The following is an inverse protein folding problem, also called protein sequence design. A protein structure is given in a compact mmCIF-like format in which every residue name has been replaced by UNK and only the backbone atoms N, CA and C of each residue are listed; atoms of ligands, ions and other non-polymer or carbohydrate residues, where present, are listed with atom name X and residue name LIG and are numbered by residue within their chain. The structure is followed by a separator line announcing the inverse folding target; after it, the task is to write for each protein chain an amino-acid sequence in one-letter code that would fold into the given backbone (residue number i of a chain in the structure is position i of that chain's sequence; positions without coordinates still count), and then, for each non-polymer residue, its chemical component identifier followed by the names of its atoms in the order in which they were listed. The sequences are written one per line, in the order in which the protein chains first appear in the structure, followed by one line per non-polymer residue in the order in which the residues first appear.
data_IF_058591955870
#
_entry.id   IF_058591955870
#
_cell.length_a   1.000
_cell.length_b   1.000
_cell.length_c   1.000
_cell.angle_alpha   90.00
_cell.angle_beta   90.00
_cell.angle_gamma   90.00
#
_symmetry.space_group_name_H-M   'P 1'
#
loop_
_entity.id
_entity.type
_entity.pdbx_description
1 polymer ?
#
# COMPACT_ATOMS: atom_id res chain seq x y z
N UNK A 1 22.97 35.76 -68.24
CA UNK A 1 23.17 34.28 -67.69
C UNK A 1 23.58 34.08 -66.41
N UNK A 2 23.36 33.27 -65.59
CA UNK A 2 22.34 31.95 -65.61
C UNK A 2 21.07 31.72 -64.39
N UNK A 3 20.23 31.90 -64.08
CA UNK A 3 19.59 30.81 -63.79
C UNK A 3 20.07 29.27 -63.55
N UNK A 4 19.94 28.36 -62.55
CA UNK A 4 18.64 28.44 -61.60
C UNK A 4 18.77 27.20 -60.31
N UNK A 5 18.21 26.50 -59.96
CA UNK A 5 16.41 26.94 -59.06
C UNK A 5 16.70 26.40 -57.45
N UNK A 6 15.59 26.30 -56.60
CA UNK A 6 15.28 26.29 -55.52
C UNK A 6 15.89 24.81 -54.62
N UNK A 7 15.52 25.00 -53.35
CA UNK A 7 14.86 23.63 -52.36
C UNK A 7 14.59 24.55 -51.58
N UNK A 8 13.68 23.76 -50.79
CA UNK A 8 13.17 23.84 -49.40
C UNK A 8 13.22 23.14 -48.11
N UNK A 9 14.25 24.00 -46.91
CA UNK A 9 14.38 23.08 -45.60
C UNK A 9 13.08 23.49 -44.93
N UNK A 10 12.67 22.43 -44.44
CA UNK A 10 11.57 22.75 -43.32
C UNK A 10 12.41 22.70 -42.39
N UNK A 11 11.14 23.44 -41.41
CA UNK A 11 11.17 23.77 -40.08
C UNK A 11 11.07 22.55 -39.52
N UNK A 12 12.60 22.26 -38.85
CA UNK A 12 11.85 20.98 -37.86
C UNK A 12 11.30 20.85 -36.32
N UNK A 13 10.38 21.24 -36.14
CA UNK A 13 9.48 21.74 -34.84
C UNK A 13 9.43 20.86 -33.79
N UNK A 14 10.36 20.96 -33.49
CA UNK A 14 10.43 19.85 -31.94
C UNK A 14 9.17 19.75 -31.33
N UNK A 15 8.43 18.81 -31.14
CA UNK A 15 7.07 18.82 -31.04
C UNK A 15 7.75 17.94 -29.20
N UNK A 16 8.32 18.84 -28.50
CA UNK A 16 8.06 18.71 -26.78
C UNK A 16 7.35 18.06 -26.52
N UNK A 17 7.20 16.42 -26.45
CA UNK A 17 6.24 16.44 -25.70
C UNK A 17 5.61 16.30 -24.41
N UNK A 18 4.85 17.13 -24.32
CA UNK A 18 4.18 17.93 -22.49
C UNK A 18 4.90 16.55 -21.95
N UNK A 19 5.99 16.18 -21.21
CA UNK A 19 5.57 15.52 -19.80
C UNK A 19 4.41 15.71 -19.03
N UNK A 20 3.84 14.44 -18.92
CA UNK A 20 2.42 14.23 -18.26
C UNK A 20 2.67 15.25 -16.53
N UNK A 21 1.61 16.73 -17.06
CA UNK A 21 1.88 17.35 -15.48
C UNK A 21 1.07 16.36 -14.44
N UNK A 22 1.60 16.32 -13.44
CA UNK A 22 0.71 15.87 -12.29
C UNK A 22 -0.71 16.87 -12.01
N UNK A 23 -1.59 16.66 -11.37
CA UNK A 23 -2.88 17.33 -10.48
C UNK A 23 -2.16 18.32 -9.72
N UNK A 24 -2.55 19.19 -9.33
CA UNK A 24 -2.20 20.00 -8.21
C UNK A 24 -3.42 19.12 -6.92
N UNK A 25 -2.38 19.23 -5.67
CA UNK A 25 -3.04 19.21 -4.70
C UNK A 25 -4.24 19.27 -4.66
N UNK A 26 -5.23 18.43 -3.69
CA UNK A 26 -6.45 18.64 -2.96
C UNK A 26 -5.94 19.05 -2.28
N UNK A 27 -7.13 19.99 -1.16
CA UNK A 27 -6.97 20.62 -0.10
C UNK A 27 -7.53 19.90 0.76
N UNK A 28 -6.71 20.09 2.08
CA UNK A 28 -6.94 19.19 3.61
C UNK A 28 -8.10 18.87 3.94
N UNK A 29 -8.96 20.02 3.75
CA UNK A 29 -10.14 20.27 4.78
C UNK A 29 -11.26 20.27 3.14
N UNK A 30 -10.93 19.80 1.90
CA UNK A 30 -12.09 19.94 0.98
C UNK A 30 -13.14 19.44 1.38
N UNK A 31 -14.18 19.52 0.72
CA UNK A 31 -15.37 18.74 1.52
C UNK A 31 -16.01 18.42 3.20
N UNK A 32 -15.28 19.22 3.52
CA UNK A 32 -15.28 19.35 4.69
C UNK A 32 -16.28 20.49 5.81
N UNK A 33 -16.60 20.44 6.45
CA UNK A 33 -17.48 21.31 7.82
C UNK A 33 -16.11 22.36 8.24
N UNK A 34 -16.81 23.99 8.04
CA UNK A 34 -15.99 24.73 8.06
C UNK A 34 -15.41 24.90 9.61
N UNK A 35 -15.90 24.36 10.21
CA UNK A 35 -15.33 24.16 11.90
C UNK A 35 -15.27 23.11 12.37
N UNK A 36 -14.24 22.26 13.01
CA UNK A 36 -14.23 21.45 13.79
C UNK A 36 -15.54 20.60 14.53
N UNK A 37 -15.91 19.89 14.74
CA UNK A 37 -16.74 18.95 15.83
C UNK A 37 -16.10 18.73 16.89
N UNK A 38 -14.61 18.60 17.27
CA UNK A 38 -13.78 18.20 18.62
C UNK A 38 -12.32 17.96 18.27
N UNK A 39 -11.83 18.68 18.76
CA UNK A 39 -10.33 18.72 19.12
C UNK A 39 -9.71 16.84 19.72
N UNK A 40 -8.99 16.08 19.24
CA UNK A 40 -8.58 15.17 20.20
C UNK A 40 -7.18 15.81 20.52
N UNK A 41 -6.86 15.76 21.82
CA UNK A 41 -5.74 16.30 22.34
C UNK A 41 -4.57 14.80 22.22
N UNK A 42 -2.84 15.56 22.30
CA UNK A 42 -2.17 14.45 22.51
C UNK A 42 -2.38 13.55 23.37
N UNK A 43 -1.97 12.18 24.02
CA UNK A 43 -2.34 11.24 24.97
C UNK A 43 -1.11 11.66 25.87
N UNK A 44 -1.10 11.78 27.10
CA UNK A 44 0.02 11.32 28.11
C UNK A 44 0.00 9.63 28.52
N UNK A 45 1.47 9.34 28.69
CA UNK A 45 1.73 7.91 29.39
C UNK A 45 0.99 7.81 30.48
N UNK A 46 0.08 6.14 30.59
CA UNK A 46 -0.29 6.22 32.00
C UNK A 46 0.06 4.74 32.20
N UNK A 47 0.37 4.96 33.68
CA UNK A 47 0.82 3.55 34.29
C UNK A 47 -0.32 2.39 34.30
N UNK A 48 -1.12 2.19 33.81
CA UNK A 48 -1.88 1.28 34.11
C UNK A 48 -2.34 0.52 32.35
N UNK A 49 -1.42 2.04 31.40
CA UNK A 49 -1.74 1.48 29.77
C UNK A 49 -0.80 -0.11 29.92
N UNK A 50 -1.58 -0.68 29.63
CA UNK A 50 -0.79 -2.55 28.95
C UNK A 50 0.50 -2.11 27.88
N UNK A 51 1.62 -2.95 27.94
CA UNK A 51 1.95 -2.93 27.24
C UNK A 51 1.20 -3.71 25.29
N UNK A 52 1.28 -2.65 24.62
CA UNK A 52 0.44 -3.19 23.34
C UNK A 52 1.10 -4.04 22.88
N UNK A 53 -0.02 -5.43 22.24
CA UNK A 53 0.41 -6.60 21.91
C UNK A 53 -0.58 -7.11 20.59
N UNK A 54 0.22 -7.72 19.44
CA UNK A 54 -0.33 -8.88 18.58
C UNK A 54 -0.66 -9.78 18.57
N UNK A 55 -1.85 -9.95 18.72
CA UNK A 55 -2.10 -12.09 18.85
C UNK A 55 -3.19 -12.00 18.13
N UNK A 56 -3.81 -13.59 18.02
CA UNK A 56 -4.46 -13.68 17.12
C UNK A 56 -4.12 -13.52 15.22
N UNK A 57 -3.09 -13.47 14.93
CA UNK A 57 -2.37 -12.98 13.54
C UNK A 57 -3.05 -14.44 12.36
N UNK A 58 -4.18 -13.44 11.36
CA UNK A 58 -4.39 -14.50 10.33
C UNK A 58 -4.03 -13.58 9.68
N UNK A 59 -3.79 -14.59 8.32
CA UNK A 59 -3.83 -14.01 6.63
C UNK A 59 -5.65 -14.16 6.61
N UNK A 60 -5.94 -13.27 5.98
CA UNK A 60 -7.51 -13.14 5.67
C UNK A 60 -7.78 -13.26 3.79
N UNK A 61 -6.44 -12.61 3.68
CA UNK A 61 -6.70 -12.00 1.84
C UNK A 61 -5.28 -11.39 1.76
N UNK A 62 -4.94 -11.71 -0.10
CA UNK A 62 -4.22 -10.19 -0.24
C UNK A 62 -4.40 -10.54 -1.81
N UNK A 63 -4.06 -8.97 -2.46
CA UNK A 63 -4.27 -9.47 -4.08
C UNK A 63 -3.16 -8.52 -4.86
N UNK A 64 -3.00 -8.44 -5.85
CA UNK A 64 -1.87 -7.51 -6.69
C UNK A 64 -3.03 -6.41 -7.36
N UNK A 65 -2.60 -5.57 -7.88
CA UNK A 65 -2.81 -4.97 -8.82
C UNK A 65 -2.93 -4.92 -10.43
N UNK A 66 -3.52 -4.85 -11.24
CA UNK A 66 -3.33 -4.68 -12.89
C UNK A 66 -3.26 -3.90 -13.56
N UNK A 67 -2.52 -3.37 -13.84
CA UNK A 67 -2.75 -2.36 -15.31
C UNK A 67 -3.70 -2.36 -15.83
N UNK A 68 -5.18 -1.68 -15.80
CA UNK A 68 -5.94 -1.92 -17.03
C UNK A 68 -6.99 -0.61 -16.55
N UNK A 69 -7.67 -0.03 -17.91
CA UNK A 69 -8.86 0.99 -17.74
C UNK A 69 -10.11 0.66 -15.95
N UNK A 70 -10.36 -0.67 -16.73
CA UNK A 70 -11.46 -1.20 -15.10
C UNK A 70 -10.21 -1.33 -13.98
N UNK A 71 -11.07 -1.13 -12.99
CA UNK A 71 -10.15 -1.69 -11.82
C UNK A 71 -10.18 -3.20 -11.69
N UNK A 72 -8.95 -3.72 -11.57
CA UNK A 72 -8.87 -4.70 -11.76
C UNK A 72 -7.86 -5.70 -10.58
N UNK A 73 -7.93 -6.81 -10.05
CA UNK A 73 -7.29 -7.33 -9.23
C UNK A 73 -7.00 -8.99 -9.39
N UNK A 74 -5.19 -9.12 -9.01
CA UNK A 74 -5.78 -10.61 -9.34
C UNK A 74 -5.44 -11.32 -7.84
N UNK A 75 -6.09 -12.50 -7.22
CA UNK A 75 -6.75 -12.52 -6.37
C UNK A 75 -6.12 -14.54 -6.22
N UNK A 76 -5.22 -14.62 -4.99
CA UNK A 76 -4.76 -14.19 -4.01
C UNK A 76 -3.59 -13.12 -4.22
N UNK A 77 -3.42 -13.06 -5.55
CA UNK A 77 -2.01 -12.83 -6.33
C UNK A 77 -0.55 -12.87 -5.34
N UNK A 78 0.44 -12.62 -5.36
CA UNK A 78 1.93 -12.57 -5.16
C UNK A 78 2.80 -11.32 -4.02
N UNK A 79 3.32 -11.46 -3.53
CA UNK A 79 4.76 -10.06 -3.92
C UNK A 79 5.51 -10.55 -4.71
N UNK A 80 6.49 -9.72 -5.26
CA UNK A 80 7.60 -9.94 -5.87
C UNK A 80 8.57 -11.05 -5.46
N UNK A 81 9.15 -12.12 -5.96
CA UNK A 81 10.21 -13.52 -5.34
C UNK A 81 11.60 -12.64 -5.42
N UNK A 82 12.01 -12.32 -3.72
CA UNK A 82 13.11 -12.15 -3.64
C UNK A 82 14.60 -13.07 -4.27
N UNK A 83 15.52 -12.63 -5.30
CA UNK A 83 16.35 -12.96 -5.95
C UNK A 83 17.76 -13.41 -5.09
N UNK A 84 17.64 -12.92 -4.00
CA UNK A 84 19.24 -13.14 -3.01
C UNK A 84 20.70 -12.88 -4.24
N UNK A 85 20.59 -11.20 -4.95
CA UNK A 85 21.30 -11.53 -6.09
C UNK A 85 22.62 -10.67 -5.00
N UNK A 86 23.53 -11.72 -5.49
CA UNK A 86 24.92 -11.20 -4.86
C UNK A 86 25.44 -9.71 -5.23
N UNK A 87 26.39 -9.32 -4.36
CA UNK A 87 26.21 -8.04 -4.24
C UNK A 87 28.16 -7.68 -4.62
N UNK A 88 28.79 -6.41 -4.97
CA UNK A 88 27.88 -5.77 -5.44
C UNK A 88 27.45 -5.15 -6.85
N UNK A 89 26.92 -4.95 -6.81
CA UNK A 89 25.63 -4.73 -8.79
C UNK A 89 25.57 -2.75 -8.50
N UNK A 90 25.04 -2.29 -9.88
CA UNK A 90 24.58 -1.22 -9.83
C UNK A 90 23.25 -0.78 -10.28
N UNK A 91 22.33 0.20 -10.03
CA UNK A 91 21.36 0.06 -10.58
C UNK A 91 21.17 1.73 -10.88
N UNK A 92 20.14 2.59 -11.72
CA UNK A 92 19.62 3.35 -12.13
C UNK A 92 19.07 4.33 -10.74
N UNK A 93 19.46 5.67 -10.73
CA UNK A 93 18.33 6.15 -9.77
C UNK A 93 16.62 6.52 -10.15
N UNK A 94 15.98 6.15 -9.43
CA UNK A 94 14.47 6.10 -9.57
C UNK A 94 13.83 7.30 -10.56
N UNK A 95 13.59 7.35 -11.29
CA UNK A 95 12.85 8.48 -12.54
C UNK A 95 11.50 8.15 -12.41
N UNK A 96 10.65 8.59 -13.29
CA UNK A 96 9.28 8.94 -13.68
C UNK A 96 8.09 9.35 -12.34
N UNK A 97 7.14 8.26 -12.32
CA UNK A 97 6.27 8.52 -11.32
C UNK A 97 6.28 7.28 -10.36
N UNK A 98 6.46 7.53 -9.05
CA UNK A 98 5.67 6.53 -7.89
C UNK A 98 4.18 7.00 -7.42
N UNK A 99 3.73 5.67 -7.34
CA UNK A 99 2.21 5.84 -6.40
C UNK A 99 2.43 6.52 -5.04
N UNK A 100 1.61 7.21 -4.62
CA UNK A 100 1.75 7.62 -3.37
C UNK A 100 0.93 7.08 -2.62
N UNK A 101 -0.34 6.54 -3.61
CA UNK A 101 -1.23 5.10 -3.05
C UNK A 101 -2.12 5.05 -4.27
N UNK A 102 -1.42 3.84 -4.16
CA UNK A 102 -2.32 2.95 -5.55
C UNK A 102 -3.89 2.40 -5.24
N UNK A 103 -4.14 2.20 -4.00
CA UNK A 103 -5.70 2.01 -3.82
C UNK A 103 -6.52 3.25 -4.16
N UNK A 104 -6.02 4.25 -3.86
CA UNK A 104 -6.64 5.61 -4.08
C UNK A 104 -6.81 6.17 -5.25
N UNK A 105 -6.03 5.56 -5.84
CA UNK A 105 -5.55 6.32 -7.77
C UNK A 105 -6.53 4.89 -8.54
N UNK A 106 -6.90 3.85 -8.12
CA UNK A 106 -7.79 2.87 -8.58
C UNK A 106 -9.18 2.60 -8.85
N UNK A 107 -9.01 2.96 -7.13
CA UNK A 107 -10.86 3.40 -6.51
C UNK A 107 -10.77 4.79 -5.68
N UNK A 108 -10.84 5.48 -6.67
CA UNK A 108 -10.91 7.01 -5.62
C UNK A 108 -12.55 7.33 -4.75
N UNK A 109 -13.35 6.33 -4.95
CA UNK A 109 -14.62 6.22 -4.02
C UNK A 109 -14.85 5.50 -3.21
N UNK A 110 -13.84 4.65 -2.93
CA UNK A 110 -13.49 3.35 -2.40
C UNK A 110 -12.58 2.55 -2.36
N UNK A 111 -11.36 3.50 -1.58
CA UNK A 111 -10.55 2.88 -0.95
C UNK A 111 -10.37 1.78 -0.19
N UNK A 112 -11.18 1.14 0.31
CA UNK A 112 -11.34 -0.39 0.77
C UNK A 112 -11.52 -1.63 0.26
N UNK A 113 -12.81 -0.91 -1.13
CA UNK A 113 -13.56 -1.74 -1.66
C UNK A 113 -12.44 -3.07 -2.07
N UNK A 114 -11.70 -2.91 -2.74
CA UNK A 114 -10.62 -4.10 -2.99
C UNK A 114 -9.87 -5.28 -2.12
N UNK A 115 -9.78 -4.09 -0.66
CA UNK A 115 -9.74 -5.11 0.17
C UNK A 115 -10.89 -6.26 0.79
N UNK A 116 -11.80 -6.12 0.98
CA UNK A 116 -13.48 -6.79 0.96
C UNK A 116 -13.65 -7.68 0.24
N UNK A 117 -13.00 -7.17 -1.29
CA UNK A 117 -13.51 -7.96 -2.53
C UNK A 117 -12.50 -9.13 -2.25
N UNK A 118 -11.24 -9.28 -1.74
CA UNK A 118 -10.19 -9.68 -2.03
C UNK A 118 -10.36 -10.99 -0.76
N UNK A 119 -10.86 -10.58 0.39
CA UNK A 119 -11.26 -11.23 1.50
C UNK A 119 -12.48 -12.15 0.92
N UNK A 120 -13.46 -11.54 0.92
CA UNK A 120 -14.33 -12.27 0.43
C UNK A 120 -14.23 -13.33 -0.71
N UNK A 121 -13.71 -13.24 -1.48
CA UNK A 121 -12.97 -14.05 -2.99
C UNK A 121 -12.35 -15.24 -2.14
N UNK A 122 -11.67 -14.91 -1.26
CA UNK A 122 -10.79 -16.34 -0.55
C UNK A 122 -11.32 -16.63 0.06
N UNK A 123 -12.75 -16.54 1.30
CA UNK A 123 -13.55 -17.13 2.28
C UNK A 123 -14.28 -18.03 1.34
N UNK A 124 -15.04 -17.55 0.22
CA UNK A 124 -15.89 -18.36 -0.83
C UNK A 124 -15.04 -19.65 -1.20
N UNK A 125 -13.77 -19.06 -1.66
CA UNK A 125 -13.18 -20.70 -2.36
C UNK A 125 -12.57 -21.44 -1.98
N UNK A 126 -12.60 -20.97 0.18
CA UNK A 126 -12.33 -21.78 0.95
C UNK A 126 -13.82 -22.32 1.51
N UNK A 127 -14.80 -21.79 0.83
CA UNK A 127 -16.25 -22.52 1.50
C UNK A 127 -15.99 -22.03 2.97
N UNK A 128 -15.57 -20.68 3.73
CA UNK A 128 -15.70 -20.28 4.94
C UNK A 128 -16.52 -18.84 4.82
N UNK A 129 -17.17 -18.33 5.59
CA UNK A 129 -17.95 -17.39 5.44
C UNK A 129 -17.04 -16.15 6.18
N UNK A 130 -16.72 -14.75 5.99
CA UNK A 130 -15.78 -13.87 7.30
C UNK A 130 -16.62 -13.26 7.60
N UNK A 131 -16.33 -13.34 8.98
CA UNK A 131 -17.23 -12.56 9.95
C UNK A 131 -16.87 -11.02 9.92
N UNK A 132 -17.59 -9.90 9.33
CA UNK A 132 -17.15 -8.70 9.44
C UNK A 132 -17.67 -7.82 10.42
N UNK A 133 -18.70 -8.13 11.01
CA UNK A 133 -19.93 -7.69 12.07
C UNK A 133 -18.53 -7.86 13.33
N UNK A 134 -17.79 -9.14 13.34
CA UNK A 134 -17.10 -9.08 14.64
C UNK A 134 -15.93 -8.11 14.31
N UNK A 135 -15.58 -7.17 13.31
CA UNK A 135 -14.64 -6.68 13.22
C UNK A 135 -14.28 -5.33 14.07
N UNK A 136 -13.56 -4.82 14.77
CA UNK A 136 -13.82 -3.63 15.08
C UNK A 136 -12.87 -2.03 14.01
N UNK A 137 -11.98 -2.22 13.37
CA UNK A 137 -11.75 -1.72 12.75
C UNK A 137 -11.23 -2.20 11.40
N UNK A 138 -11.45 -1.74 10.14
CA UNK A 138 -10.72 -2.17 8.81
C UNK A 138 -9.92 -0.74 8.15
N UNK A 139 -8.95 -1.10 8.28
CA UNK A 139 -7.94 0.08 7.69
C UNK A 139 -6.38 -0.31 7.06
N UNK A 140 -6.21 0.98 6.68
CA UNK A 140 -4.70 0.68 6.07
C UNK A 140 -3.65 1.04 7.02
N UNK A 141 -2.43 0.42 6.81
CA UNK A 141 -1.29 0.33 8.23
C UNK A 141 -0.92 1.36 7.72
N UNK A 142 -0.99 2.46 6.97
CA UNK A 142 -0.36 3.91 6.32
C UNK A 142 -1.22 5.02 7.23
N UNK A 143 -2.51 4.32 7.63
CA UNK A 143 -3.53 5.33 8.81
C UNK A 143 -2.52 5.23 10.01
N UNK A 144 -2.38 3.97 10.06
CA UNK A 144 -2.41 3.62 11.53
C UNK A 144 -0.39 4.23 12.07
N UNK A 145 0.30 4.26 11.06
CA UNK A 145 1.30 5.22 10.79
C UNK A 145 1.31 6.60 10.90
N UNK A 146 0.55 7.16 10.45
CA UNK A 146 0.22 8.62 10.53
C UNK A 146 -0.52 8.91 11.90
N UNK A 147 -1.36 8.24 12.48
CA UNK A 147 -1.60 8.44 13.59
C UNK A 147 -0.70 8.47 15.03
N UNK A 148 0.23 7.41 14.40
CA UNK A 148 1.79 7.17 15.10
C UNK A 148 2.65 8.45 15.43
N UNK A 149 2.61 8.84 14.01
CA UNK A 149 3.16 10.19 14.03
C UNK A 149 3.08 11.46 14.62
N UNK A 150 1.72 11.77 14.59
CA UNK A 150 0.91 12.71 15.40
C UNK A 150 1.20 12.60 16.87
N UNK A 151 1.20 11.52 17.27
CA UNK A 151 1.46 11.16 19.00
C UNK A 151 2.50 11.15 18.82
N UNK A 152 4.16 10.95 18.15
CA UNK A 152 5.02 11.03 18.73
C UNK A 152 6.20 12.26 18.19
N UNK A 153 5.45 12.59 17.56
CA UNK A 153 6.27 14.06 17.15
C UNK A 153 5.13 15.54 17.03
N UNK A 154 5.75 16.45 17.82
CA UNK A 154 5.35 17.88 18.12
C UNK A 154 5.13 17.80 16.13
N UNK A 155 5.89 18.00 15.47
CA UNK A 155 5.81 18.94 14.15
C UNK A 155 5.53 17.82 12.95
N UNK A 156 4.57 16.87 13.45
CA UNK A 156 3.95 15.59 12.72
C UNK A 156 3.42 16.11 11.50
N UNK A 157 3.70 15.77 10.54
CA UNK A 157 3.50 16.15 9.10
C UNK A 157 1.57 16.22 9.43
N UNK A 158 1.37 16.82 8.01
CA UNK A 158 -0.35 17.42 7.88
C UNK A 158 -1.00 15.72 7.26
N UNK A 159 -2.12 15.09 7.61
CA UNK A 159 -2.65 14.01 6.87
C UNK A 159 -4.24 14.19 7.39
N UNK A 160 -5.13 13.46 6.55
CA UNK A 160 -6.11 13.10 6.62
C UNK A 160 -6.90 11.38 6.64
N UNK A 161 -7.53 11.26 7.50
CA UNK A 161 -8.23 9.83 7.53
C UNK A 161 -10.05 9.64 7.08
N UNK A 162 -10.51 9.53 6.18
CA UNK A 162 -11.94 9.52 5.88
C UNK A 162 -12.22 8.66 6.71
N UNK A 163 -13.70 8.72 8.00
CA UNK A 163 -14.41 7.57 8.61
C UNK A 163 -15.58 7.64 8.78
N UNK A 164 -15.95 6.70 7.95
CA UNK A 164 -17.39 5.90 8.42
C UNK A 164 -17.40 4.87 8.62
N UNK A 165 -18.91 4.72 10.10
CA UNK A 165 -19.15 3.65 10.78
C UNK A 165 -20.06 2.58 9.66
N UNK A 166 -19.87 1.53 10.06
CA UNK A 166 -20.82 0.15 9.40
C UNK A 166 -20.84 -0.92 10.14
N UNK A 167 -22.19 -1.19 10.48
CA UNK A 167 -22.32 -1.82 12.04
C UNK A 167 -21.36 -1.04 13.08
N UNK A 168 -21.02 -1.91 14.03
CA UNK A 168 -19.79 -1.52 14.68
C UNK A 168 -18.84 -1.15 14.79
N UNK A 169 -18.63 -1.59 13.06
CA UNK A 169 -17.13 -1.39 12.55
C UNK A 169 -16.91 0.01 12.31
N UNK A 170 -15.64 0.87 12.10
CA UNK A 170 -14.36 1.78 12.10
C UNK A 170 -13.97 1.82 10.57
N UNK A 171 -14.49 2.14 9.51
CA UNK A 171 -13.42 2.31 8.54
C UNK A 171 -13.04 3.10 7.91
N UNK A 172 -11.52 3.06 8.00
CA UNK A 172 -10.31 4.01 7.95
C UNK A 172 -9.88 4.07 6.43
N UNK A 173 -10.67 4.92 6.05
CA UNK A 173 -10.31 5.28 4.39
C UNK A 173 -9.12 6.22 3.98
N UNK A 174 -8.03 5.55 3.30
CA UNK A 174 -6.93 6.42 3.44
C UNK A 174 -6.79 7.15 2.49
N UNK A 175 -6.72 8.88 2.68
CA UNK A 175 -6.94 9.86 1.92
C UNK A 175 -5.51 10.58 1.70
N UNK A 176 -5.30 10.96 0.37
CA UNK A 176 -3.83 11.81 0.36
C UNK A 176 -4.27 13.13 -0.76
N UNK A 177 -3.53 14.03 -0.75
CA UNK A 177 -3.41 15.40 -1.62
C UNK A 177 -3.37 14.80 -2.77
N UNK A 178 -2.61 14.18 -3.36
CA UNK A 178 -2.11 13.28 -4.87
C UNK A 178 -2.28 11.84 -4.51
N UNK A 179 -2.46 10.94 -5.73
CA UNK A 179 -1.71 9.81 -5.70
C UNK A 179 -0.93 8.81 -6.37
N UNK A 180 -0.31 9.74 -7.06
CA UNK A 180 0.79 9.94 -7.67
C UNK A 180 2.24 11.10 -7.33
N UNK A 181 3.38 10.59 -7.56
CA UNK A 181 4.20 11.21 -7.01
C UNK A 181 5.95 12.14 -7.91
N UNK A 182 6.26 12.77 -8.27
CA UNK A 182 7.13 12.78 -9.38
C UNK A 182 8.65 12.41 -8.47
N UNK A 183 9.33 11.22 -9.46
CA UNK A 183 10.23 11.21 -8.44
C UNK A 183 11.58 11.59 -8.73
N UNK A 184 12.29 11.72 -7.83
CA UNK A 184 13.36 12.77 -7.80
C UNK A 184 14.72 12.76 -8.26
N UNK A 185 15.08 11.88 -9.17
CA UNK A 185 16.44 11.09 -9.85
C UNK A 185 17.43 10.91 -8.55
N UNK A 186 17.11 11.13 -6.98
CA UNK A 186 18.41 10.74 -6.22
C UNK A 186 17.88 9.66 -5.20
N UNK A 187 16.94 8.86 -5.68
CA UNK A 187 16.47 7.80 -4.92
C UNK A 187 17.02 6.54 -5.56
N UNK A 188 16.79 5.18 -5.28
CA UNK A 188 17.37 4.26 -5.73
C UNK A 188 16.20 3.15 -5.25
N UNK A 189 15.01 3.15 -4.96
CA UNK A 189 14.31 2.07 -4.14
C UNK A 189 14.14 1.10 -4.83
N UNK A 190 12.95 1.81 -6.05
CA UNK A 190 11.95 1.13 -7.14
C UNK A 190 13.15 0.34 -7.80
N UNK A 191 14.32 0.57 -8.21
CA UNK A 191 15.10 0.37 -8.75
C UNK A 191 15.61 -0.80 -8.27
N UNK A 192 15.70 -0.63 -7.59
CA UNK A 192 16.61 -1.86 -6.32
C UNK A 192 15.52 -3.14 -6.12
N UNK A 193 14.66 -2.70 -5.58
CA UNK A 193 13.52 -3.73 -5.76
C UNK A 193 13.04 -4.47 -7.11
N UNK A 194 13.21 -3.49 -7.64
CA UNK A 194 13.29 -4.25 -9.51
C UNK A 194 14.20 -5.31 -9.78
N UNK A 195 15.27 -4.59 -9.28
CA UNK A 195 17.01 -5.61 -9.95
C UNK A 195 17.23 -6.70 -8.94
N UNK A 196 16.42 -6.59 -8.00
CA UNK A 196 16.82 -7.59 -6.58
C UNK A 196 15.26 -8.64 -6.63
N UNK A 197 14.35 -9.02 -7.38
CA UNK A 197 13.32 -9.51 -7.19
C UNK A 197 12.78 -9.55 -8.74
N UNK A 198 12.32 -10.83 -9.03
CA UNK A 198 10.97 -11.43 -9.84
C UNK A 198 9.87 -11.43 -9.48
N UNK A 199 9.12 -11.43 -10.84
CA UNK A 199 7.90 -11.19 -10.63
C UNK A 199 7.44 -12.58 -10.06
N UNK A 200 6.38 -13.26 -9.39
CA UNK A 200 5.52 -14.47 -9.01
C UNK A 200 4.98 -14.98 -9.95
N UNK A 201 5.01 -16.24 -10.33
CA UNK A 201 3.77 -16.73 -11.62
C UNK A 201 2.75 -16.27 -11.46
N UNK A 202 1.67 -16.00 -12.32
CA UNK A 202 0.37 -15.13 -12.64
C UNK A 202 0.43 -13.89 -12.20
N UNK A 203 1.37 -13.23 -12.08
CA UNK A 203 1.63 -11.82 -11.33
C UNK A 203 2.32 -11.07 -12.17
N UNK A 204 2.56 -11.86 -13.47
CA UNK A 204 3.85 -11.01 -14.29
C UNK A 204 3.58 -9.50 -14.54
N UNK A 205 2.25 -9.32 -14.87
CA UNK A 205 1.48 -7.63 -15.07
C UNK A 205 1.25 -7.03 -14.41
N UNK A 206 1.18 -7.36 -13.39
CA UNK A 206 0.81 -6.80 -11.83
C UNK A 206 1.68 -5.87 -11.06
N UNK A 207 1.31 -4.53 -10.44
CA UNK A 207 1.73 -2.88 -10.33
C UNK A 207 2.11 -3.12 -8.69
N UNK A 208 1.92 -3.91 -7.83
CA UNK A 208 2.19 -3.92 -6.29
C UNK A 208 0.97 -5.06 -5.82
N UNK A 209 1.59 -5.71 -4.57
CA UNK A 209 0.85 -6.39 -4.01
C UNK A 209 0.21 -6.08 -2.47
N UNK A 210 -0.70 -6.42 -2.33
CA UNK A 210 -1.61 -5.49 -1.15
C UNK A 210 -2.00 -7.07 -0.35
N UNK A 211 -1.05 -7.09 1.23
CA UNK A 211 -1.59 -8.49 1.81
C UNK A 211 -2.45 -8.10 2.95
N UNK A 212 -3.35 -8.79 3.29
CA UNK A 212 -4.85 -8.16 4.06
C UNK A 212 -4.80 -9.31 5.35
N UNK A 213 -4.77 -8.50 6.43
CA UNK A 213 -4.95 -9.62 7.93
C UNK A 213 -5.81 -9.27 8.62
N UNK A 214 -5.68 -10.26 9.80
CA UNK A 214 -6.59 -10.06 10.89
C UNK A 214 -5.55 -10.40 12.28
N UNK A 215 -6.15 -9.41 13.28
CA UNK A 215 -5.33 -9.48 14.35
C UNK A 215 -5.87 -8.74 15.67
N UNK A 216 -6.05 -9.32 16.93
CA UNK A 216 -6.34 -8.32 18.47
C UNK A 216 -5.22 -7.45 18.58
N UNK A 217 -5.64 -6.42 18.80
CA UNK A 217 -4.40 -5.59 18.75
C UNK A 217 -5.41 -4.83 20.65
N UNK A 218 -4.50 -5.47 21.33
CA UNK A 218 -5.30 -5.51 23.06
C UNK A 218 -6.49 -5.44 22.85
N UNK A 219 -7.63 -6.30 22.80
CA UNK A 219 -9.16 -5.91 22.69
C UNK A 219 -9.76 -5.36 21.95
N UNK A 220 -8.72 -5.30 20.53
CA UNK A 220 -9.64 -4.34 19.08
C UNK A 220 -9.35 -5.94 17.91
N UNK A 221 -10.35 -5.74 17.82
CA UNK A 221 -10.21 -6.61 15.84
C UNK A 221 -10.17 -5.97 15.24
N UNK A 222 -8.88 -6.12 14.12
CA UNK A 222 -8.39 -5.32 13.57
C UNK A 222 -8.30 -6.22 12.32
N UNK A 223 -8.77 -5.49 10.36
CA UNK A 223 -8.33 -5.68 9.80
C UNK A 223 -7.99 -4.94 9.12
N UNK A 224 -6.23 -5.20 8.36
CA UNK A 224 -5.40 -4.34 7.80
C UNK A 224 -4.37 -4.88 6.65
N UNK A 225 -4.73 -4.01 5.98
CA UNK A 225 -3.85 -3.96 4.82
C UNK A 225 -2.83 -3.44 4.53
N UNK A 226 -1.63 -3.59 4.14
CA UNK A 226 -0.63 -3.37 3.61
C UNK A 226 -0.07 -3.67 2.55
N UNK A 227 1.00 -2.90 1.38
CA UNK A 227 1.78 -3.25 0.56
C UNK A 227 3.20 -4.46 1.22
N UNK A 228 3.44 -5.13 0.26
CA UNK A 228 4.53 -6.03 0.61
C UNK A 228 5.40 -5.72 -0.43
N UNK A 229 6.58 -5.33 -0.02
CA UNK A 229 8.06 -5.44 -1.55
C UNK A 229 7.80 -6.62 -2.17
N UNK A 230 8.28 -7.78 -1.35
CA UNK A 230 8.84 -9.22 -1.63
C UNK A 230 8.23 -10.29 -0.62
N UNK A 231 8.75 -11.27 -1.41
CA UNK A 231 8.88 -12.64 -0.49
C UNK A 231 10.00 -13.29 -0.39
N UNK A 232 10.40 -14.07 0.42
CA UNK A 232 11.73 -15.49 0.15
C UNK A 232 11.12 -16.89 -0.68
N UNK A 233 11.35 -16.90 -1.83
CA UNK A 233 10.82 -17.88 -2.32
C UNK A 233 11.04 -19.29 -1.32
N UNK A 234 10.06 -20.33 -1.76
CA UNK A 234 9.93 -21.71 -0.99
C UNK A 234 10.39 -22.50 -2.15
N UNK A 235 11.26 -23.13 -2.01
CA UNK A 235 12.32 -24.54 -2.44
C UNK A 235 11.27 -25.32 -2.77
N UNK A 236 10.16 -24.88 -3.41
CA UNK A 236 8.98 -26.16 -3.43
C UNK A 236 9.64 -27.37 -4.75
N UNK A 237 11.00 -27.34 -5.20
CA UNK A 237 11.70 -28.03 -5.93
C UNK A 237 12.56 -29.81 -5.60
N UNK A 238 12.13 -30.05 -4.41
CA UNK A 238 12.15 -31.03 -4.28
C UNK A 238 10.98 -32.40 -4.03
N UNK A 239 9.95 -32.03 -3.85
CA UNK A 239 8.43 -32.66 -4.03
C UNK A 239 7.73 -32.90 -4.87
N UNK A 240 7.84 -32.82 -6.12
CA UNK A 240 7.11 -32.87 -6.98
C UNK A 240 7.82 -33.80 -8.01
N UNK A 241 8.78 -34.42 -7.71
CA UNK A 241 9.39 -35.96 -8.24
C UNK A 241 9.00 -37.52 -8.46
N UNK A 242 7.55 -37.24 -8.13
CA UNK A 242 6.84 -38.34 -8.28
C UNK A 242 5.89 -38.88 -9.35
N UNK A 243 5.36 -37.89 -10.08
CA UNK A 243 4.08 -38.18 -10.82
C UNK A 243 4.76 -38.15 -12.55
N UNK A 244 5.13 -39.37 -13.28
CA UNK A 244 5.64 -39.05 -13.86
C UNK A 244 4.30 -39.56 -15.00
N UNK A 245 4.20 -37.72 -16.27
CA UNK A 245 3.32 -38.29 -17.66
C UNK A 245 4.18 -37.48 -18.53
N UNK A 246 4.72 -37.58 -19.08
CA UNK A 246 5.33 -36.63 -20.75
C UNK A 246 4.41 -36.17 -22.07
N UNK A 247 4.50 -35.02 -21.67
CA UNK A 247 4.28 -33.90 -22.67
C UNK A 247 4.90 -33.61 -23.39
N UNK A 248 5.83 -33.57 -24.76
CA UNK A 248 6.76 -32.69 -24.90
C UNK A 248 6.55 -31.46 -25.29
N UNK A 249 7.43 -30.42 -24.79
CA UNK A 249 7.63 -29.23 -24.99
C UNK A 249 7.72 -29.26 -26.45
N UNK A 250 7.27 -28.18 -27.32
CA UNK A 250 7.26 -28.27 -28.90
C UNK A 250 8.15 -26.66 -28.78
N UNK A 251 9.13 -26.40 -29.95
CA UNK A 251 10.14 -25.23 -29.93
C UNK A 251 8.96 -24.13 -30.17
N UNK A 252 8.18 -24.14 -29.95
CA UNK A 252 6.93 -22.84 -30.39
C UNK A 252 6.95 -22.29 -28.95
N UNK A 253 6.73 -22.73 -28.38
CA UNK A 253 6.59 -22.21 -26.31
C UNK A 253 7.71 -21.41 -26.33
N UNK A 254 8.76 -21.25 -27.11
CA UNK A 254 10.39 -20.80 -26.88
C UNK A 254 9.98 -19.31 -27.42
N UNK A 255 9.51 -19.35 -28.35
CA UNK A 255 9.34 -18.40 -29.53
C UNK A 255 8.36 -17.37 -29.00
N UNK A 256 6.88 -17.88 -28.58
CA UNK A 256 5.79 -16.88 -27.24
C UNK A 256 7.00 -16.43 -26.16
N UNK A 257 7.77 -16.92 -25.62
CA UNK A 257 8.95 -16.17 -24.42
C UNK A 257 9.66 -14.67 -25.11
N UNK A 258 9.55 -15.33 -26.59
CA UNK A 258 10.34 -13.81 -26.72
C UNK A 258 10.14 -12.93 -27.52
N UNK A 259 8.69 -13.38 -27.75
CA UNK A 259 7.55 -12.67 -28.32
C UNK A 259 7.27 -11.32 -28.00
N UNK A 260 7.52 -11.41 -26.23
CA UNK A 260 7.47 -10.33 -25.11
C UNK A 260 8.63 -9.16 -25.29
N UNK A 261 9.77 -9.14 -26.21
CA UNK A 261 10.70 -7.97 -25.81
C UNK A 261 10.50 -7.08 -27.18
N UNK A 262 9.39 -6.09 -26.78
CA UNK A 262 8.89 -4.97 -27.38
C UNK A 262 9.46 -4.08 -27.04
N UNK A 263 10.73 -3.77 -27.89
CA UNK A 263 10.88 -2.02 -27.47
C UNK A 263 10.37 -1.34 -27.69
N UNK A 264 9.66 -0.30 -26.71
CA UNK A 264 8.67 0.94 -26.92
C UNK A 264 8.48 1.93 -26.16
N UNK A 265 9.32 2.94 -26.87
CA UNK A 265 9.60 4.17 -26.52
C UNK A 265 8.09 5.15 -27.22
N UNK A 266 7.35 4.35 -26.28
CA UNK A 266 5.50 5.21 -26.29
C UNK A 266 5.34 6.38 -25.45
N UNK A 267 4.58 7.24 -25.61
CA UNK A 267 4.41 8.30 -24.52
C UNK A 267 3.28 8.03 -23.40
N UNK A 268 3.16 8.39 -22.39
CA UNK A 268 2.29 7.75 -21.61
C UNK A 268 1.09 8.46 -21.36
N UNK A 269 0.25 8.75 -22.75
CA UNK A 269 -1.08 8.99 -22.92
C UNK A 269 -1.78 8.40 -22.20
N UNK A 270 -1.77 8.30 -20.76
CA UNK A 270 -2.95 8.21 -19.80
C UNK A 270 -3.86 8.76 -19.35
N UNK A 271 -4.78 8.79 -20.52
CA UNK A 271 -5.64 9.74 -20.49
C UNK A 271 -6.43 9.64 -18.64
N UNK A 272 -7.31 10.63 -18.11
CA UNK A 272 -8.09 10.10 -16.79
C UNK A 272 -8.87 9.37 -17.39
N UNK A 273 -9.88 8.95 -16.26
CA UNK A 273 -10.83 8.19 -16.22
C UNK A 273 -11.64 9.84 -16.55
N UNK A 274 -12.55 9.62 -17.70
CA UNK A 274 -13.42 10.75 -17.82
C UNK A 274 -14.32 11.13 -16.85
N UNK A 275 -14.81 12.21 -16.88
CA UNK A 275 -15.65 12.51 -15.77
C UNK A 275 -17.02 12.25 -16.78
N UNK A 276 -17.15 11.14 -16.29
CA UNK A 276 -18.50 10.33 -16.71
C UNK A 276 -19.55 10.67 -16.19
N UNK A 277 -20.45 11.50 -16.61
CA UNK A 277 -21.27 12.77 -15.97
C UNK A 277 -21.96 11.74 -15.07
N UNK A 278 -22.90 11.70 -13.92
CA UNK A 278 -24.27 11.22 -13.64
C UNK A 278 -24.19 9.58 -13.54
N UNK A 279 -23.28 9.30 -13.06
CA UNK A 279 -23.18 7.97 -12.10
C UNK A 279 -22.69 7.83 -10.87
N UNK A 280 -23.59 7.70 -9.67
CA UNK A 280 -22.84 7.78 -8.07
C UNK A 280 -22.52 6.41 -8.02
N UNK A 281 -22.69 5.44 -8.86
CA UNK A 281 -22.41 3.93 -8.71
C UNK A 281 -20.55 3.36 -8.29
N UNK A 282 -20.03 2.86 -7.54
CA UNK A 282 -19.26 2.35 -6.92
C UNK A 282 -18.66 1.47 -8.21
N UNK A 283 -16.80 1.58 -8.27
CA UNK A 283 -16.46 1.14 -9.67
C UNK A 283 -16.84 -0.47 -9.53
N UNK A 284 -16.89 -1.11 -10.64
CA UNK A 284 -16.80 -3.04 -9.75
C UNK A 284 -15.22 -3.07 -9.81
N UNK A 285 -14.95 -3.81 -9.21
CA UNK A 285 -13.67 -4.16 -8.89
C UNK A 285 -13.46 -5.81 -9.76
N UNK A 286 -12.60 -6.24 -10.46
CA UNK A 286 -12.74 -7.05 -11.20
C UNK A 286 -11.70 -8.14 -10.66
N UNK A 287 -11.98 -9.27 -9.96
CA UNK A 287 -11.10 -10.46 -10.07
C UNK A 287 -10.75 -11.14 -10.58
N UNK A 288 -9.14 -11.60 -10.98
CA UNK A 288 -9.01 -13.07 -11.33
C UNK A 288 -7.99 -13.46 -10.52
N UNK A 289 -8.68 -15.05 -10.57
CA UNK A 289 -7.89 -15.92 -9.56
C UNK A 289 -6.08 -15.77 -10.52
N UNK A 290 -5.07 -15.80 -9.12
CA UNK A 290 -3.73 -15.86 -9.81
C UNK A 290 -3.45 -15.58 -8.64
N UNK A 291 -1.94 -16.27 -9.09
CA UNK A 291 -0.87 -16.04 -7.59
C UNK A 291 -0.79 -16.99 -6.63
N UNK A 292 -0.23 -17.11 -5.46
CA UNK A 292 -0.17 -18.02 -4.47
C UNK A 292 -0.35 -17.15 -2.94
N UNK A 293 -0.84 -18.01 -2.18
CA UNK A 293 -0.97 -17.34 -0.92
C UNK A 293 0.48 -17.89 -0.03
N UNK A 294 1.40 -16.91 0.01
CA UNK A 294 2.74 -16.46 0.33
C UNK A 294 2.52 -16.75 2.14
N UNK A 295 3.23 -18.00 2.89
CA UNK A 295 3.29 -17.99 4.11
C UNK A 295 3.47 -16.50 5.20
N UNK A 296 2.79 -15.35 6.17
CA UNK A 296 3.56 -14.48 6.98
C UNK A 296 4.75 -14.76 7.67
N UNK A 297 5.35 -16.11 7.65
CA UNK A 297 6.96 -16.10 8.03
C UNK A 297 7.81 -15.79 6.37
N UNK A 298 7.40 -15.89 5.50
CA UNK A 298 7.95 -15.30 4.27
C UNK A 298 8.17 -13.93 3.79
N UNK A 299 7.37 -12.92 4.12
CA UNK A 299 7.22 -11.35 3.56
C UNK A 299 8.47 -11.10 4.21
N UNK A 300 8.39 -9.89 3.26
CA UNK A 300 9.96 -9.41 3.31
C UNK A 300 9.76 -7.67 3.00
N UNK A 301 9.69 -6.62 4.03
CA UNK A 301 10.26 -5.35 3.74
C UNK A 301 11.44 -5.29 2.95
N UNK A 302 11.29 -4.40 2.31
CA UNK A 302 12.91 -4.22 1.15
C UNK A 302 13.01 -2.13 1.66
N UNK A 303 14.56 -1.92 2.25
CA UNK A 303 14.32 -0.61 2.57
C UNK A 303 15.75 -0.20 1.83
N UNK A 304 16.05 0.63 1.59
CA UNK A 304 17.82 1.26 0.59
C UNK A 304 17.52 2.56 1.32
N UNK A 305 19.17 2.78 1.85
CA UNK A 305 20.12 3.88 2.43
C UNK A 305 21.71 3.82 1.55
N UNK A 306 21.99 5.18 1.41
CA UNK A 306 22.85 5.41 1.36
C UNK A 306 24.23 5.00 2.56
N UNK A 307 25.10 4.57 2.16
CA UNK A 307 26.62 4.40 2.79
C UNK A 307 26.94 5.61 4.08
N UNK A 308 26.61 6.74 4.06
CA UNK A 308 26.45 8.06 5.02
C UNK A 308 25.11 7.76 5.71
N UNK A 309 24.12 7.80 5.54
CA UNK A 309 22.90 7.33 5.92
C UNK A 309 21.89 6.02 6.42
N UNK A 310 22.78 5.05 6.57
CA UNK A 310 22.82 3.64 6.89
C UNK A 310 22.97 3.17 8.10
N UNK A 311 23.89 3.62 9.25
CA UNK A 311 23.97 3.46 10.78
C UNK A 311 22.96 5.01 11.35
N UNK A 312 22.39 5.50 10.29
CA UNK A 312 21.67 6.77 11.24
C UNK A 312 19.97 5.99 10.58
N UNK A 313 19.65 4.84 10.71
CA UNK A 313 18.61 4.13 10.04
C UNK A 313 17.38 4.79 11.22
N UNK A 314 16.82 5.59 10.92
CA UNK A 314 15.31 5.99 11.84
C UNK A 314 14.51 4.82 12.49
N UNK A 315 14.83 3.88 13.22
CA UNK A 315 13.76 2.90 13.99
C UNK A 315 12.47 3.53 14.19
N UNK A 316 12.28 4.61 14.35
CA UNK A 316 11.20 4.93 15.14
C UNK A 316 10.54 5.44 14.43
N UNK A 317 10.65 6.04 12.89
CA UNK A 317 9.57 5.71 12.20
C UNK A 317 9.64 5.05 10.98
N UNK A 318 10.52 3.85 11.44
CA UNK A 318 10.23 2.58 10.15
C UNK A 318 10.08 1.42 11.22
N UNK A 319 10.49 1.04 12.50
CA UNK A 319 10.04 -0.18 12.98
C UNK A 319 7.87 -0.49 13.12
N UNK A 320 7.56 0.44 13.09
CA UNK A 320 5.99 0.73 12.78
C UNK A 320 5.15 0.56 11.51
N UNK A 321 6.24 -0.18 10.70
CA UNK A 321 5.87 -0.59 9.24
C UNK A 321 6.13 -2.07 9.39
N UNK A 322 6.96 -2.70 10.18
CA UNK A 322 7.15 -4.32 10.32
C UNK A 322 6.30 -4.30 11.23
N UNK A 323 6.01 -4.04 12.83
CA UNK A 323 5.11 -4.38 13.53
C UNK A 323 3.63 -4.44 13.40
N UNK A 324 3.17 -3.00 12.67
CA UNK A 324 1.67 -2.99 12.46
C UNK A 324 1.33 -3.85 10.60
N UNK A 325 1.97 -4.51 10.15
CA UNK A 325 2.09 -5.75 9.22
C UNK A 325 2.43 -7.07 9.89
N UNK A 326 2.65 -6.99 11.12
CA UNK A 326 3.54 -8.11 11.49
C UNK A 326 4.43 -8.77 10.34
N UNK A 327 5.20 -8.04 9.36
CA UNK A 327 5.97 -8.46 8.63
C UNK A 327 7.80 -9.02 9.02
N UNK A 328 7.66 -10.75 8.95
CA UNK A 328 8.78 -10.83 9.78
C UNK A 328 10.20 -10.16 9.37
N UNK A 329 10.39 -10.02 8.11
CA UNK A 329 11.97 -9.73 7.48
C UNK A 329 11.95 -7.96 7.41
N UNK A 330 13.28 -7.53 7.39
CA UNK A 330 13.31 -6.07 6.60
C UNK A 330 15.10 -6.42 6.10
N UNK A 331 15.24 -6.18 4.98
CA UNK A 331 15.99 -6.01 4.39
C UNK A 331 16.95 -4.64 3.78
N UNK A 332 18.04 -4.32 4.71
CA UNK A 332 18.33 -2.66 4.51
C UNK A 332 18.97 -3.26 3.62
N UNK A 333 19.45 -2.51 2.34
CA UNK A 333 20.55 -2.55 1.33
C UNK A 333 20.72 -1.36 1.01
N UNK A 334 22.28 -1.39 1.50
CA UNK A 334 23.25 -0.45 1.24
C UNK A 334 23.97 -0.29 -0.19
N UNK A 335 24.25 1.36 0.15
CA UNK A 335 24.22 1.58 -1.54
C UNK A 335 25.50 3.16 -1.73
N UNK A 336 26.36 3.54 -2.51
CA UNK A 336 26.77 4.04 -3.06
C UNK A 336 25.99 4.73 -4.27
N UNK A 337 25.42 5.97 -4.44
CA UNK A 337 25.14 6.22 -5.57
C UNK A 337 24.43 5.29 -6.60
N UNK A 338 23.34 4.08 -6.00
CA UNK A 338 22.88 3.25 -7.15
C UNK A 338 23.65 1.80 -7.18
N UNK A 339 25.04 2.03 -6.68
CA UNK A 339 26.04 1.46 -6.73
C UNK A 339 25.52 0.49 -5.02
N UNK A 340 25.18 -0.68 -5.06
CA UNK A 340 24.62 -1.85 -3.95
C UNK A 340 26.01 -2.28 -3.31
N UNK A 341 26.34 -2.67 -2.06
CA UNK A 341 27.28 -3.23 -1.66
C UNK A 341 27.15 -4.22 -0.84
N UNK A 342 25.97 -4.15 0.07
CA UNK A 342 25.33 -4.94 0.95
C UNK A 342 24.07 -5.04 1.23
N UNK A 343 23.81 -5.84 1.84
CA UNK A 343 21.82 -6.63 2.48
C UNK A 343 22.11 -7.03 3.48
N UNK A 344 21.72 -5.79 4.54
CA UNK A 344 21.46 -6.28 6.08
C UNK A 344 20.18 -6.57 6.52
N UNK A 345 20.27 -8.00 6.20
CA UNK A 345 19.01 -8.69 6.69
C UNK A 345 18.64 -8.87 8.19
N UNK A 346 17.37 -8.35 8.65
CA UNK A 346 17.07 -8.81 9.62
C UNK A 346 15.59 -9.47 10.20
N UNK A 347 15.27 -9.95 11.34
CA UNK A 347 14.22 -10.43 11.97
C UNK A 347 13.68 -9.97 13.05
N UNK A 348 11.66 -8.86 12.73
CA UNK A 348 11.62 -8.33 13.37
C UNK A 348 11.56 -9.24 15.00
N UNK A 349 11.66 -10.83 15.43
CA UNK A 349 11.81 -11.30 16.55
C UNK A 349 13.38 -10.93 17.22
N UNK A 350 14.23 -10.61 16.24
CA UNK A 350 15.81 -10.39 16.86
C UNK A 350 15.55 -9.23 18.20
N UNK A 351 16.63 -9.80 18.87
CA UNK A 351 17.02 -9.15 19.98
C UNK A 351 17.45 -7.21 19.46
N UNK A 352 17.79 -6.62 18.55
CA UNK A 352 17.87 -6.14 18.00
C UNK A 352 16.51 -5.02 18.06
N UNK A 353 15.61 -5.33 17.50
CA UNK A 353 14.33 -4.96 17.45
C UNK A 353 13.61 -5.30 18.51
N UNK A 354 13.89 -6.16 19.68
CA UNK A 354 13.22 -5.87 20.56
C UNK A 354 13.37 -4.77 21.25
N UNK A 355 14.76 -4.61 21.30
CA UNK A 355 15.25 -3.48 22.46
C UNK A 355 14.43 -2.03 21.26
N UNK A 356 14.81 -1.99 20.63
CA UNK A 356 14.39 -0.62 19.66
C UNK A 356 12.37 -0.73 20.26
N UNK A 357 11.94 -1.59 20.31
CA UNK A 357 10.37 -1.93 20.78
C UNK A 357 10.03 -1.28 22.15
N UNK A 358 10.69 -1.96 23.37
CA UNK A 358 11.11 -1.28 23.99
C UNK A 358 11.02 0.27 24.58
N UNK A 359 12.30 0.18 24.33
CA UNK A 359 12.95 2.17 24.69
C UNK A 359 12.28 2.77 23.86
N UNK A 360 12.25 2.59 22.46
CA UNK A 360 11.31 3.90 21.52
C UNK A 360 9.99 3.98 21.21
N UNK A 361 9.43 2.70 21.40
CA UNK A 361 8.24 2.66 20.81
C UNK A 361 7.09 2.16 21.44
N UNK A 362 7.24 1.15 22.51
CA UNK A 362 5.52 0.74 23.19
C UNK A 362 4.91 2.15 23.97
N UNK A 363 5.61 3.20 24.24
CA UNK A 363 5.13 4.63 25.13
C UNK A 363 3.91 4.85 24.25
N UNK A 364 4.68 5.11 22.74
CA UNK A 364 3.73 5.92 21.76
C UNK A 364 2.74 4.93 20.76
N UNK A 365 2.75 3.47 21.23
CA UNK A 365 1.76 2.68 20.86
C UNK A 365 1.29 2.37 22.22
N UNK A 366 1.01 2.05 23.53
CA UNK A 366 -0.46 2.40 24.33
C UNK A 366 -0.87 3.39 24.19
N UNK A 367 -0.65 5.09 23.36
CA UNK A 367 -1.15 6.25 23.18
C UNK A 367 -2.18 6.08 22.10
N UNK A 368 -1.13 5.41 20.91
CA UNK A 368 -2.45 4.34 19.47
C UNK A 368 -3.54 3.88 20.32
N UNK A 369 -3.11 2.36 21.09
CA UNK A 369 -4.23 2.18 21.65
C UNK A 369 -5.54 2.92 21.98
N UNK A 370 -5.27 3.72 22.64
CA UNK A 370 -6.43 4.20 23.34
C UNK A 370 -6.78 5.47 22.14
N UNK A 371 -5.90 6.23 21.72
CA UNK A 371 -6.49 6.84 20.46
C UNK A 371 -7.50 6.13 19.49
N UNK A 372 -6.96 4.90 19.59
CA UNK A 372 -8.13 3.89 19.07
C UNK A 372 -9.63 3.77 19.50
N UNK A 373 -9.42 3.80 20.99
CA UNK A 373 -10.74 3.70 21.51
C UNK A 373 -11.75 5.36 21.40
N UNK A 374 -10.69 6.22 21.65
CA UNK A 374 -11.53 8.07 21.43
C UNK A 374 -12.18 7.73 19.94
N UNK A 375 -11.24 7.48 19.05
CA UNK A 375 -12.30 8.08 17.94
C UNK A 375 -12.98 6.51 17.14
N UNK A 376 -13.19 5.87 18.19
CA UNK A 376 -14.24 4.52 18.06
C UNK A 376 -15.38 4.81 18.62
N UNK A 377 -15.16 5.63 19.76
CA UNK A 377 -16.38 6.05 20.74
C UNK A 377 -17.13 7.32 20.39
N UNK A 378 -16.18 8.42 18.93
CA UNK A 378 -16.48 9.51 18.23
C UNK A 378 -17.39 8.83 17.39
N UNK A 379 -16.64 7.88 16.61
CA UNK A 379 -17.25 7.90 15.64
C UNK A 379 -19.02 6.96 15.64
N UNK A 380 -18.69 6.25 16.46
CA UNK A 380 -20.21 5.71 17.21
C UNK A 380 -20.97 6.67 17.27
N UNK A 381 -20.44 7.33 18.47
CA UNK A 381 -21.92 8.59 18.57
C UNK A 381 -22.37 9.16 17.37
N UNK A 382 -21.27 9.78 16.52
CA UNK A 382 -21.97 10.03 15.52
C UNK A 382 -22.85 9.43 14.74
N UNK A 383 -22.71 8.13 14.80
CA UNK A 383 -23.61 7.10 13.90
C UNK A 383 -23.49 6.41 12.80
N UNK A 384 -24.28 5.60 12.16
CA UNK A 384 -24.53 4.97 10.41
C UNK A 384 -24.24 6.25 9.68
N UNK A 385 -24.78 7.69 9.92
CA UNK A 385 -25.10 8.79 9.22
C UNK A 385 -23.72 10.01 9.20
N UNK A 386 -23.20 9.31 9.96
CA UNK A 386 -21.52 10.06 10.50
C UNK A 386 -20.47 9.80 9.51
N UNK A 387 -20.47 10.68 8.47
CA UNK A 387 -19.18 10.86 7.55
C UNK A 387 -18.38 11.79 8.27
N UNK A 388 -17.24 11.36 8.91
CA UNK A 388 -16.04 11.97 9.52
C UNK A 388 -14.86 12.14 8.75
N UNK A 389 -14.44 13.24 9.33
CA UNK A 389 -12.91 13.08 8.55
C UNK A 389 -11.77 13.34 9.90
N UNK A 390 -11.20 12.50 10.24
CA UNK A 390 -9.76 12.75 11.02
C UNK A 390 -9.14 13.64 10.33
N UNK A 391 -8.14 14.77 10.70
CA UNK A 391 -7.12 15.89 9.94
C UNK A 391 -6.89 16.14 10.94
N UNK A 392 -5.05 15.81 10.96
CA UNK A 392 -3.81 16.56 11.87
C UNK A 392 -3.65 17.57 10.69
N UNK A 393 -3.19 18.82 11.18
CA UNK A 393 -2.78 19.94 10.60
C UNK A 393 -2.12 20.49 11.78
N UNK A 394 -0.60 21.21 11.94
CA UNK A 394 0.45 21.22 12.01
C UNK A 394 0.34 20.67 13.45
N UNK A 395 0.26 19.55 13.65
CA UNK A 395 0.37 19.21 14.64
C UNK A 395 -1.19 18.40 15.82
N UNK A 396 -1.93 19.39 15.66
CA UNK A 396 -3.39 19.29 16.35
C UNK A 396 -4.32 18.46 15.38
N UNK A 397 -4.62 17.20 16.10
CA UNK A 397 -5.78 16.45 15.87
C UNK A 397 -6.83 16.72 15.98
N UNK A 398 -7.79 16.83 14.31
CA UNK A 398 -9.41 17.45 15.19
C UNK A 398 -10.14 16.77 13.80
N UNK A 399 -11.40 16.77 14.14
CA UNK A 399 -12.70 16.21 13.20
C UNK A 399 -13.54 16.50 13.13
N UNK A 400 -13.70 16.66 11.86
CA UNK A 400 -14.79 17.43 10.97
C UNK A 400 -16.05 16.36 10.66
N UNK A 401 -16.93 16.76 10.17
CA UNK A 401 -18.12 16.39 9.15
C UNK A 401 -17.92 16.29 7.50
N UNK A 402 -17.89 15.53 7.13
CA UNK A 402 -17.93 15.95 5.62
C UNK A 402 -19.20 16.31 5.46
N UNK A 403 -19.24 17.27 4.71
CA UNK A 403 -20.29 17.86 3.46
C UNK A 403 -21.23 17.01 2.93
N UNK A 404 -20.64 15.96 2.35
CA UNK A 404 -21.09 15.02 1.08
C UNK A 404 -21.58 13.54 2.27
N UNK A 405 -22.98 13.29 1.89
CA UNK A 405 -23.15 11.77 2.47
C UNK A 405 -22.73 10.74 2.44
N UNK A 406 -22.32 11.16 1.25
CA UNK A 406 -21.41 9.81 0.19
C UNK A 406 -20.65 8.76 0.84
N UNK A 407 -20.70 7.22 1.05
CA UNK A 407 -20.09 6.38 1.73
C UNK A 407 -19.10 5.97 0.87
N UNK A 408 -17.94 5.60 1.34
CA UNK A 408 -16.81 5.13 1.32
C UNK A 408 -16.77 3.85 0.66
N UNK A 409 -18.06 2.89 0.40
CA UNK A 409 -18.13 1.58 -0.14
C UNK A 409 -19.64 1.24 -0.72
N UNK A 410 -19.83 0.35 -1.61
CA UNK A 410 -21.15 0.12 -1.68
C UNK A 410 -22.02 -0.65 -0.97
N UNK A 411 -23.25 -0.19 -0.58
CA UNK A 411 -24.19 -0.37 0.37
C UNK A 411 -24.66 -2.10 0.28
N UNK A 412 -24.31 -2.75 -0.50
CA UNK A 412 -24.42 -4.57 -0.29
C UNK A 412 -22.77 -4.92 0.43
N UNK A 413 -22.15 -3.92 0.32
CA UNK A 413 -20.96 -4.26 1.22
C UNK A 413 -21.07 -3.46 2.68
N UNK A 414 -21.67 -2.42 2.66
CA UNK A 414 -21.90 -2.23 4.25
C UNK A 414 -22.75 -3.24 4.83
N UNK A 415 -23.81 -3.61 4.04
CA UNK A 415 -24.51 -4.52 4.83
C UNK A 415 -23.91 -6.19 5.38
N UNK A 416 -22.56 -6.12 5.10
CA UNK A 416 -21.98 -7.34 5.51
C UNK A 416 -21.37 -7.08 7.10
N UNK A 417 -20.90 -5.67 7.45
CA UNK A 417 -21.11 -5.50 8.78
C UNK A 417 -22.11 -5.21 9.82
N UNK A 418 -22.98 -5.76 9.33
CA UNK A 418 -24.49 -5.33 9.95
C UNK A 418 -25.31 -6.65 10.60
N UNK A 419 -24.58 -7.56 10.88
CA UNK A 419 -25.29 -8.79 10.82
C UNK A 419 -24.80 -9.53 12.36
#
# INVERSE_FOLDING_TARGET
MSMYTSSRGRGRTLYAARSPTLPPDRHILEGLSTSPLQTISKLSPKSSDKELNITELQYVGSYNWVEKPTPTIIVPGSPRRWSDRPTPYQVHADDGFAFKDQNGFRSPKSVLLPLVTAVDHISKVNNEEFDWAAIDFVTDRNNLRKLLRWISDSAAKDFRIDMQLAGKTVLFNRWEDRYKEQMSGMTFGFNFEKASTSPAPGCEGSTGHHRIVRYDLNGLTMVVRFEVDACIPTDTSSDAASVTTASSTTVDDLIGALSGVTLRTDTPSSTPVSKSSGSDSFPKVTVNPGGSIIPQSHIVELTTRSVRNASFFDWKENYPQLFLSQTPHHFLAVHERGRFREVNKRKLDSAELKQVYADSIQEDFKKLRRALDIIKELVIKHGERGRLSLVCQGGVLQVFERTSQASCLPDDVLQKFDR
#
